data_IF_662991715561
#
_entry.id   IF_662991715561
#
_cell.length_a   1.000
_cell.length_b   1.000
_cell.length_c   1.000
_cell.angle_alpha   90.00
_cell.angle_beta   90.00
_cell.angle_gamma   90.00
#
_symmetry.space_group_name_H-M   'P 1'
#
loop_
_entity.id
_entity.type
_entity.pdbx_description
1 polymer ?
#
# COMPACT_ATOMS: atom_id res chain seq x y z
N UNK A 1 14.86 -33.65 11.21
CA UNK A 1 14.99 -33.19 9.40
C UNK A 1 13.77 -32.06 8.98
N UNK A 2 13.02 -31.60 9.64
CA UNK A 2 11.83 -31.01 9.40
C UNK A 2 12.06 -29.87 9.06
N UNK A 3 12.91 -29.05 10.06
CA UNK A 3 12.83 -27.69 9.81
C UNK A 3 13.66 -26.86 8.87
N UNK A 4 14.83 -27.36 8.24
CA UNK A 4 15.67 -26.97 6.94
C UNK A 4 14.59 -27.03 5.74
N UNK A 5 13.71 -28.25 6.04
CA UNK A 5 12.84 -28.57 4.70
C UNK A 5 11.51 -27.64 4.71
N UNK A 6 10.90 -27.16 5.69
CA UNK A 6 10.00 -26.00 5.67
C UNK A 6 10.36 -25.16 5.50
N UNK A 7 11.74 -24.38 5.48
CA UNK A 7 12.37 -22.99 5.35
C UNK A 7 12.67 -23.36 3.80
N UNK A 8 12.79 -24.35 3.38
CA UNK A 8 13.19 -24.29 1.90
C UNK A 8 12.13 -23.87 1.51
N UNK A 9 10.68 -24.74 1.51
CA UNK A 9 9.42 -24.38 0.76
C UNK A 9 9.07 -23.53 1.38
N UNK A 10 9.32 -22.51 2.83
CA UNK A 10 8.94 -21.33 2.58
C UNK A 10 9.14 -20.54 1.64
N UNK A 11 10.19 -20.18 1.36
CA UNK A 11 11.28 -19.86 0.61
C UNK A 11 10.49 -19.38 -1.28
N UNK A 12 10.13 -20.76 -1.37
CA UNK A 12 9.22 -21.17 -2.65
C UNK A 12 8.30 -20.20 -2.82
N UNK A 13 7.69 -20.18 -1.48
CA UNK A 13 6.67 -19.33 -1.39
C UNK A 13 6.97 -17.52 -1.42
N UNK A 14 8.10 -17.14 -1.28
CA UNK A 14 8.76 -15.90 -1.04
C UNK A 14 8.47 -15.28 0.07
N UNK A 15 8.65 -16.71 1.45
CA UNK A 15 8.56 -16.28 2.79
C UNK A 15 10.10 -15.94 2.69
N UNK A 16 10.72 -14.64 3.63
CA UNK A 16 12.08 -15.02 4.37
C UNK A 16 11.89 -15.54 5.68
N UNK A 17 12.41 -16.27 6.31
CA UNK A 17 12.65 -17.00 7.95
C UNK A 17 13.99 -16.80 8.10
N UNK A 18 14.03 -15.67 8.90
CA UNK A 18 15.39 -15.28 9.65
C UNK A 18 15.54 -16.31 10.73
N UNK A 19 14.93 -16.76 11.23
CA UNK A 19 15.18 -17.98 12.72
C UNK A 19 14.36 -19.74 12.79
N UNK A 20 14.91 -20.33 12.75
CA UNK A 20 14.50 -21.91 13.10
C UNK A 20 13.10 -21.89 13.80
N UNK A 21 13.55 -21.19 15.02
CA UNK A 21 12.70 -21.09 15.97
C UNK A 21 11.39 -20.23 15.42
N UNK A 22 11.10 -18.70 14.65
CA UNK A 22 10.24 -18.12 14.19
C UNK A 22 9.11 -19.09 13.45
N UNK A 23 9.46 -19.90 12.82
CA UNK A 23 8.65 -20.73 12.01
C UNK A 23 7.75 -21.90 12.98
N UNK A 24 8.38 -22.38 14.00
CA UNK A 24 7.93 -23.33 15.29
C UNK A 24 6.96 -22.43 15.86
N UNK A 25 6.97 -21.43 16.31
CA UNK A 25 6.01 -20.33 16.81
C UNK A 25 4.73 -19.63 16.52
N UNK A 26 5.10 -19.88 15.02
CA UNK A 26 4.09 -19.63 13.98
C UNK A 26 3.31 -20.58 13.90
N UNK A 27 3.36 -21.54 14.31
CA UNK A 27 2.55 -22.95 14.01
C UNK A 27 1.55 -22.96 15.34
N UNK A 28 1.87 -22.21 16.75
CA UNK A 28 0.65 -22.18 17.43
C UNK A 28 0.30 -20.77 17.80
N UNK A 29 0.37 -19.99 16.71
CA UNK A 29 0.02 -18.66 16.89
C UNK A 29 -1.37 -18.71 16.74
N UNK A 30 -2.41 -18.09 17.72
CA UNK A 30 -4.18 -17.96 17.13
C UNK A 30 -4.46 -16.78 16.94
N UNK A 31 -4.01 -15.68 17.33
CA UNK A 31 -3.69 -14.16 16.90
C UNK A 31 -2.82 -13.72 15.81
N UNK A 32 -3.21 -12.93 15.10
CA UNK A 32 -1.91 -12.24 13.92
C UNK A 32 -2.68 -10.87 13.73
N UNK A 33 -1.65 -9.78 14.55
CA UNK A 33 -1.91 -8.16 14.08
C UNK A 33 -1.51 -8.39 13.28
N UNK A 34 -1.89 -7.31 12.32
CA UNK A 34 -1.77 -6.96 11.26
C UNK A 34 -1.50 -5.38 11.52
N UNK A 35 -0.39 -4.19 10.80
CA UNK A 35 -0.15 -2.98 10.70
C UNK A 35 -0.80 -2.56 9.07
N UNK A 36 -1.55 -1.85 9.17
CA UNK A 36 -2.49 -1.14 8.00
C UNK A 36 -1.71 -0.36 7.26
N UNK A 37 -1.03 0.70 7.39
CA UNK A 37 -0.14 1.10 6.45
C UNK A 37 0.98 0.89 5.41
N UNK A 38 1.29 0.46 4.65
CA UNK A 38 2.09 -0.66 3.91
C UNK A 38 2.33 -2.09 4.36
N UNK A 39 1.59 -2.67 4.76
CA UNK A 39 0.79 -3.76 4.73
C UNK A 39 0.13 -4.15 4.37
N UNK A 40 -1.25 -3.59 4.79
CA UNK A 40 -2.39 -4.13 4.04
C UNK A 40 -2.94 -2.79 3.07
N UNK A 41 -2.43 -1.88 3.09
CA UNK A 41 -2.73 -1.00 2.07
C UNK A 41 -0.96 -0.83 1.74
N UNK A 42 -1.26 0.35 0.14
CA UNK A 42 -0.22 0.55 0.11
C UNK A 42 0.78 1.39 -0.05
N UNK A 43 0.31 1.79 1.33
CA UNK A 43 0.86 3.08 2.40
C UNK A 43 1.19 4.18 1.55
N UNK A 44 0.38 4.44 0.02
CA UNK A 44 0.24 5.96 -0.79
C UNK A 44 -1.03 6.30 -0.98
N UNK A 45 -1.40 7.51 -0.43
CA UNK A 45 -3.12 8.26 -0.39
C UNK A 45 -3.00 8.11 -1.81
N UNK A 46 -4.59 7.78 -2.50
CA UNK A 46 -5.05 8.15 -3.59
C UNK A 46 -6.40 8.73 -3.82
N UNK A 47 -6.54 9.56 -5.43
CA UNK A 47 -7.55 9.97 -5.08
C UNK A 47 -8.85 9.42 -5.15
N UNK A 48 -9.65 8.90 -4.34
CA UNK A 48 -11.13 8.22 -4.76
C UNK A 48 -12.28 8.78 -5.09
N UNK A 49 -12.22 9.87 -5.03
CA UNK A 49 -13.70 10.58 -5.36
C UNK A 49 -13.44 11.82 -5.75
N UNK A 50 -14.08 12.57 -6.53
CA UNK A 50 -14.21 14.59 -6.65
C UNK A 50 -15.22 14.82 -6.98
N UNK A 51 -15.94 15.95 -6.15
CA UNK A 51 -17.34 16.21 -5.72
C UNK A 51 -17.24 17.88 -6.60
N UNK A 52 -17.68 18.46 -7.55
CA UNK A 52 -17.03 19.55 -8.08
C UNK A 52 -18.92 19.95 -7.79
N UNK A 53 -19.02 21.69 -8.08
CA UNK A 53 -20.12 22.94 -7.14
C UNK A 53 -20.30 23.40 -8.63
N UNK A 54 -21.07 23.61 -8.84
CA UNK A 54 -21.44 24.77 -9.95
C UNK A 54 -20.94 24.48 -10.92
N UNK A 55 -21.25 23.20 -11.91
CA UNK A 55 -21.31 22.96 -12.99
C UNK A 55 -19.80 22.94 -13.35
N UNK A 56 -18.54 22.81 -12.24
CA UNK A 56 -17.61 22.44 -12.68
C UNK A 56 -16.94 20.94 -13.27
N UNK A 57 -16.82 21.15 -14.46
CA UNK A 57 -16.19 19.62 -14.83
C UNK A 57 -15.09 18.87 -14.05
N UNK A 58 -15.07 17.87 -13.58
CA UNK A 58 -14.15 17.07 -12.60
C UNK A 58 -12.58 17.12 -13.47
N UNK A 59 -12.46 17.09 -14.76
CA UNK A 59 -11.03 17.31 -15.10
C UNK A 59 -10.92 18.56 -15.31
N UNK A 60 -11.84 19.38 -14.66
CA UNK A 60 -11.24 21.20 -14.93
C UNK A 60 -10.49 21.55 -13.52
N UNK A 61 -11.44 20.99 -12.32
CA UNK A 61 -11.27 20.50 -11.45
C UNK A 61 -9.59 19.63 -10.86
N UNK A 62 -9.70 19.06 -11.67
CA UNK A 62 -8.14 18.10 -10.89
C UNK A 62 -7.05 18.54 -11.77
N UNK A 63 -6.75 18.95 -13.05
CA UNK A 63 -5.90 20.11 -13.54
C UNK A 63 -5.73 21.08 -12.74
N UNK A 64 -6.58 22.34 -12.39
CA UNK A 64 -5.84 23.34 -11.40
C UNK A 64 -5.69 22.40 -9.92
N UNK A 65 -6.18 21.57 -9.37
CA UNK A 65 -5.47 20.93 -7.72
C UNK A 65 -4.20 20.61 -8.29
N UNK A 66 -3.85 20.06 -9.45
CA UNK A 66 -2.41 19.34 -9.84
C UNK A 66 -1.69 20.10 -9.91
N UNK A 67 -1.75 21.03 -10.95
CA UNK A 67 -1.42 22.57 -11.18
C UNK A 67 -0.86 23.15 -9.68
N UNK A 68 -1.45 22.87 -8.65
CA UNK A 68 -1.38 24.21 -7.49
C UNK A 68 -0.02 22.98 -6.84
N UNK A 69 -0.52 21.88 -6.93
CA UNK A 69 0.34 21.22 -5.59
C UNK A 69 1.77 20.52 -6.42
N UNK A 70 1.93 20.90 -7.66
CA UNK A 70 3.26 20.42 -8.04
C UNK A 70 4.42 20.59 -7.54
N UNK A 71 4.60 21.89 -6.70
CA UNK A 71 5.78 22.01 -6.05
C UNK A 71 5.22 21.85 -4.34
N UNK A 72 4.53 20.91 -4.02
CA UNK A 72 3.96 20.57 -2.22
C UNK A 72 4.87 18.96 -2.00
N UNK A 73 5.34 19.33 -1.26
CA UNK A 73 6.37 18.10 -0.53
C UNK A 73 5.01 17.33 0.42
N UNK A 74 3.52 18.17 0.19
CA UNK A 74 2.70 17.50 1.26
C UNK A 74 2.25 15.68 0.57
N UNK A 75 2.50 14.76 1.69
CA UNK A 75 2.45 13.40 0.83
C UNK A 75 0.88 13.55 0.21
N UNK A 76 -0.59 14.33 0.40
CA UNK A 76 -1.14 14.56 -0.43
C UNK A 76 -1.03 15.15 -1.60
N UNK A 77 -0.42 15.80 -2.52
CA UNK A 77 -0.07 16.64 -3.23
C UNK A 77 0.20 15.72 -4.15
N UNK A 78 1.20 14.54 -4.47
CA UNK A 78 1.45 14.04 -5.27
C UNK A 78 0.34 12.60 -6.00
N UNK A 79 -1.05 12.82 -4.93
CA UNK A 79 -2.16 12.01 -5.09
C UNK A 79 -2.60 11.83 -6.14
N UNK A 80 -3.02 12.84 -7.02
CA UNK A 80 -3.40 13.99 -7.89
C UNK A 80 -2.85 13.45 -9.57
N UNK A 81 -1.68 12.49 -9.23
CA UNK A 81 -1.02 12.60 -10.48
C UNK A 81 -1.43 11.53 -11.22
N UNK A 82 -1.94 10.46 -10.58
CA UNK A 82 -2.51 8.97 -11.25
C UNK A 82 -3.40 8.96 -12.05
N UNK A 83 -4.94 9.98 -11.76
CA UNK A 83 -6.25 9.98 -12.15
C UNK A 83 -6.01 10.68 -14.04
N UNK A 84 -5.23 11.27 -13.92
CA UNK A 84 -5.22 12.05 -15.18
C UNK A 84 -4.69 11.62 -16.36
N UNK A 85 -4.44 10.54 -16.13
CA UNK A 85 -3.75 9.44 -17.45
C UNK A 85 -4.92 8.73 -18.03
N UNK A 86 -6.21 8.39 -17.99
CA UNK A 86 -6.68 7.34 -18.66
C UNK A 86 -7.74 8.01 -18.99
#
# INVERSE_FOLDING_TARGET
>A
MSIISGVGRAAEFGVLVRDADALQRASTLDTLVFDKTGTLTEGKPQVVAIKTFNGVEEAQALRLAAALEQGSSHPLGPCDSGKSRR
#
